data_IF_204832568250
#
_entry.id   IF_204832568250
#
_cell.length_a   1.000
_cell.length_b   1.000
_cell.length_c   1.000
_cell.angle_alpha   90.00
_cell.angle_beta   90.00
_cell.angle_gamma   90.00
#
_symmetry.space_group_name_H-M   'P 1'
#
loop_
_entity.id
_entity.type
_entity.pdbx_description
1 polymer ?
#
# COMPACT_ATOMS: atom_id res chain seq x y z
N UNK A 1 15.92 26.90 -16.53
CA UNK A 1 15.07 25.85 -16.83
C UNK A 1 13.80 25.86 -17.50
N UNK A 2 13.22 25.02 -18.23
CA UNK A 2 12.46 25.11 -19.00
C UNK A 2 10.58 25.14 -18.39
N UNK A 3 9.54 26.25 -18.36
CA UNK A 3 8.97 26.16 -17.59
C UNK A 3 8.13 25.02 -17.76
N UNK A 4 8.05 24.05 -18.64
CA UNK A 4 7.46 23.02 -19.01
C UNK A 4 7.90 21.42 -17.50
N UNK A 5 9.21 21.69 -17.63
CA UNK A 5 9.76 20.52 -16.68
C UNK A 5 9.03 20.72 -15.45
N UNK A 6 9.12 21.80 -14.72
CA UNK A 6 8.50 22.01 -13.36
C UNK A 6 7.42 21.25 -13.32
N UNK A 7 6.27 21.49 -13.98
CA UNK A 7 4.24 21.42 -14.62
C UNK A 7 4.63 20.04 -14.76
N UNK A 8 5.51 19.34 -15.48
CA UNK A 8 5.53 17.70 -15.87
C UNK A 8 6.06 17.07 -14.76
N UNK A 9 7.14 18.05 -13.63
CA UNK A 9 7.17 16.77 -12.56
C UNK A 9 6.42 17.14 -11.84
N UNK A 10 5.44 17.98 -11.23
CA UNK A 10 4.61 18.10 -10.78
C UNK A 10 2.95 17.70 -10.75
N UNK A 11 3.30 17.16 -12.14
CA UNK A 11 2.13 16.21 -12.63
C UNK A 11 2.71 14.67 -12.33
N UNK A 12 3.83 14.32 -12.26
CA UNK A 12 4.42 13.09 -12.22
C UNK A 12 4.37 12.67 -10.73
N UNK A 13 4.39 13.45 -9.91
CA UNK A 13 4.62 13.60 -8.26
C UNK A 13 3.24 13.76 -8.16
N UNK A 14 2.37 14.04 -8.45
CA UNK A 14 1.11 13.98 -8.40
C UNK A 14 0.17 12.42 -8.87
N UNK A 15 0.96 11.74 -9.53
CA UNK A 15 0.44 10.78 -10.13
C UNK A 15 0.60 9.53 -9.31
N UNK A 16 2.17 9.60 -8.05
CA UNK A 16 2.80 8.97 -7.49
C UNK A 16 2.37 9.10 -6.11
N UNK A 17 1.88 10.16 -5.73
CA UNK A 17 0.96 10.80 -4.79
C UNK A 17 -0.45 10.50 -4.49
N UNK A 18 -1.01 10.03 -5.44
CA UNK A 18 -2.24 9.37 -5.70
C UNK A 18 -2.69 8.22 -5.58
N UNK A 19 -2.11 7.83 -4.66
CA UNK A 19 -2.24 6.09 -4.32
C UNK A 19 -3.13 5.77 -2.63
N UNK A 20 -4.23 6.18 -2.74
CA UNK A 20 -5.01 6.06 -1.43
C UNK A 20 -5.26 4.66 -1.21
N UNK A 21 -4.78 4.01 -0.12
CA UNK A 21 -4.87 2.74 0.47
C UNK A 21 -5.11 2.66 1.79
N UNK A 22 -5.90 2.01 1.85
CA UNK A 22 -6.44 1.53 3.46
C UNK A 22 -6.16 -0.05 3.66
N UNK A 23 -5.68 -0.03 4.89
CA UNK A 23 -5.36 -1.56 5.42
C UNK A 23 -5.69 -2.05 6.71
N UNK A 24 -6.35 -3.34 6.98
CA UNK A 24 -6.88 -3.64 8.36
C UNK A 24 -6.44 -5.01 7.98
N UNK A 25 -5.28 -5.61 9.69
CA UNK A 25 -5.16 -6.66 9.62
C UNK A 25 -5.40 -7.33 11.25
N UNK A 26 -5.07 -8.57 10.95
CA UNK A 26 -5.04 -8.94 12.33
C UNK A 26 -3.72 -9.87 12.52
N UNK A 27 -3.61 -9.56 14.15
CA UNK A 27 -2.13 -10.41 14.50
C UNK A 27 -2.63 -11.29 15.76
N UNK A 28 -2.63 -12.49 15.72
CA UNK A 28 -2.37 -14.16 16.44
C UNK A 28 -1.18 -14.32 17.09
N UNK A 29 -1.01 -13.78 18.63
CA UNK A 29 0.40 -14.47 19.22
C UNK A 29 0.02 -15.33 19.81
N UNK A 30 0.45 -16.60 19.14
CA UNK A 30 0.47 -18.04 19.07
C UNK A 30 1.07 -18.77 20.71
N UNK A 31 2.23 -17.51 20.91
CA UNK A 31 2.85 -17.76 21.77
C UNK A 31 4.42 -16.43 21.83
N UNK A 32 5.18 -16.33 23.16
CA UNK A 32 5.88 -15.35 23.32
C UNK A 32 6.64 -15.25 21.78
N UNK A 33 6.93 -16.21 21.04
CA UNK A 33 7.80 -16.47 20.26
C UNK A 33 7.60 -16.95 18.78
N UNK A 34 6.16 -16.80 18.36
CA UNK A 34 5.12 -17.31 17.32
C UNK A 34 4.04 -16.22 17.34
N UNK A 35 3.93 -15.83 16.12
CA UNK A 35 2.97 -14.83 15.69
C UNK A 35 2.44 -15.20 14.54
N UNK A 36 0.86 -15.43 14.13
CA UNK A 36 0.61 -14.99 12.88
C UNK A 36 0.01 -13.91 12.62
N UNK A 37 0.13 -13.30 11.36
CA UNK A 37 -0.38 -12.02 10.39
C UNK A 37 -1.19 -12.49 9.62
N UNK A 38 -2.35 -11.99 9.15
CA UNK A 38 -3.35 -11.43 8.01
C UNK A 38 -3.70 -10.20 8.20
N UNK A 39 -3.43 -9.70 6.79
CA UNK A 39 -3.44 -8.55 6.55
C UNK A 39 -4.21 -8.12 5.48
N UNK A 40 -5.27 -7.35 5.29
CA UNK A 40 -5.99 -7.13 4.02
C UNK A 40 -5.22 -5.62 3.67
N UNK A 41 -5.50 -5.20 2.52
CA UNK A 41 -4.90 -3.69 2.33
C UNK A 41 -5.63 -3.33 0.19
N UNK A 42 -6.64 -2.55 1.00
CA UNK A 42 -7.37 -1.59 -0.53
C UNK A 42 -6.43 -0.72 -0.81
N UNK A 43 -6.10 -1.25 -2.38
CA UNK A 43 -6.00 0.56 -3.00
C UNK A 43 -6.86 0.91 -4.14
N UNK A 44 -7.03 1.96 -3.80
CA UNK A 44 -8.09 3.24 -4.53
C UNK A 44 -7.44 3.79 -5.46
N UNK A 45 -7.33 3.27 -6.63
CA UNK A 45 -6.63 4.13 -8.06
C UNK A 45 -7.80 5.60 -8.20
N UNK A 46 -7.54 6.87 -8.62
CA UNK A 46 -7.96 7.84 -8.97
C UNK A 46 -7.44 8.30 -10.31
N UNK A 47 -6.44 7.80 -10.84
CA UNK A 47 -6.70 7.84 -12.47
C UNK A 47 -7.37 7.02 -13.10
N UNK A 48 -8.35 7.28 -14.23
CA UNK A 48 -9.51 6.69 -14.67
C UNK A 48 -9.13 5.38 -15.23
N UNK A 49 -9.48 4.75 -15.10
CA UNK A 49 -9.74 3.45 -16.02
C UNK A 49 -8.45 2.48 -15.04
N UNK A 50 -7.99 3.00 -13.93
CA UNK A 50 -7.14 1.60 -13.06
C UNK A 50 -8.43 0.95 -12.29
N UNK A 51 -8.28 -0.49 -12.60
CA UNK A 51 -8.77 -1.33 -11.70
C UNK A 51 -8.42 -1.05 -10.45
N UNK A 52 -9.28 -1.17 -9.05
CA UNK A 52 -9.41 -1.14 -7.73
C UNK A 52 -8.29 -1.93 -7.49
N UNK A 53 -6.87 -2.21 -6.69
CA UNK A 53 -6.45 -3.46 -6.41
C UNK A 53 -6.43 -3.74 -5.01
N UNK A 54 -6.65 -5.15 -4.83
CA UNK A 54 -6.36 -5.51 -3.72
C UNK A 54 -5.68 -6.41 -3.22
N UNK A 55 -4.47 -6.40 -2.27
CA UNK A 55 -4.12 -7.55 -1.30
C UNK A 55 -3.96 -8.00 -0.04
N UNK A 56 -4.06 -9.56 -0.13
CA UNK A 56 -4.44 -10.31 0.92
C UNK A 56 -2.58 -11.22 1.21
N UNK A 57 -2.21 -10.23 2.20
CA UNK A 57 -1.23 -11.31 2.73
C UNK A 57 -1.09 -11.75 4.06
N UNK A 58 -0.69 -13.15 4.16
CA UNK A 58 0.04 -13.61 5.48
C UNK A 58 1.01 -14.20 5.50
N UNK A 59 1.29 -13.98 7.07
CA UNK A 59 2.41 -14.19 7.15
C UNK A 59 3.06 -14.93 8.80
N UNK A 60 3.72 -15.80 8.70
CA UNK A 60 4.18 -16.16 10.34
C UNK A 60 5.84 -15.87 10.98
N UNK A 61 5.63 -14.86 12.25
CA UNK A 61 6.70 -14.09 12.62
C UNK A 61 7.28 -14.81 13.94
N UNK A 62 9.02 -15.34 13.63
CA UNK A 62 9.50 -16.41 14.69
C UNK A 62 10.34 -14.95 15.20
N UNK A 63 9.90 -15.42 16.57
CA UNK A 63 10.98 -14.12 16.89
C UNK A 63 12.27 -15.37 18.54
N UNK A 64 13.49 -14.85 18.13
CA UNK A 64 14.33 -15.44 18.97
C UNK A 64 15.34 -14.31 19.95
#
# INVERSE_FOLDING_TARGET
>A
AHPLYQTVAGLLASQEGDKEFSAVGVRYDVNPNIAVKVDYTHYKSTILAGSDADLVAAGVVFTY
#
